data_IF_236448339260
#
_entry.id   IF_236448339260
#
_cell.length_a   1.000
_cell.length_b   1.000
_cell.length_c   1.000
_cell.angle_alpha   90.00
_cell.angle_beta   90.00
_cell.angle_gamma   90.00
#
_symmetry.space_group_name_H-M   'P 1'
#
loop_
_entity.id
_entity.type
_entity.pdbx_description
1 polymer ?
#
# COMPACT_ATOMS: atom_id res chain seq x y z
N UNK A 1 -6.77 0.73 -32.78
CA UNK A 1 -7.77 1.82 -31.82
C UNK A 1 -8.59 1.18 -31.27
N UNK A 2 -9.49 1.07 -31.25
CA UNK A 2 -10.86 0.47 -30.92
C UNK A 2 -10.09 -0.37 -29.70
N UNK A 3 -9.50 -1.77 -29.90
CA UNK A 3 -8.56 -2.44 -29.03
C UNK A 3 -8.16 -2.11 -27.89
N UNK A 4 -7.74 -1.00 -28.15
CA UNK A 4 -6.72 -0.11 -27.21
C UNK A 4 -7.79 0.47 -25.95
N UNK A 5 -8.92 1.01 -26.58
CA UNK A 5 -9.99 1.76 -25.77
C UNK A 5 -10.82 0.96 -24.76
N UNK A 6 -11.09 -0.28 -25.23
CA UNK A 6 -11.66 -1.56 -24.75
C UNK A 6 -10.99 -1.82 -23.72
N UNK A 7 -9.62 -1.81 -23.95
CA UNK A 7 -8.77 -2.60 -22.98
C UNK A 7 -8.58 -1.35 -21.43
N UNK A 8 -8.32 0.12 -21.88
CA UNK A 8 -8.77 0.79 -20.97
C UNK A 8 -9.86 0.84 -20.18
N UNK A 9 -11.07 0.41 -20.65
CA UNK A 9 -12.55 0.58 -20.24
C UNK A 9 -12.43 -0.50 -19.25
N UNK A 10 -11.74 -1.84 -19.77
CA UNK A 10 -11.93 -2.94 -18.90
C UNK A 10 -11.38 -2.86 -17.68
N UNK A 11 -9.82 -2.28 -17.86
CA UNK A 11 -9.06 -2.10 -16.83
C UNK A 11 -9.54 -1.04 -15.46
N UNK A 12 -10.21 -0.04 -16.17
CA UNK A 12 -10.72 0.80 -15.15
C UNK A 12 -12.08 0.40 -13.90
N UNK A 13 -12.63 -0.61 -14.69
CA UNK A 13 -13.67 -1.51 -14.30
C UNK A 13 -13.30 -2.01 -13.28
N UNK A 14 -12.17 -2.97 -13.04
CA UNK A 14 -11.36 -3.74 -12.49
C UNK A 14 -10.77 -2.63 -11.58
N UNK A 15 -10.36 -1.83 -11.79
CA UNK A 15 -9.52 -1.42 -10.53
C UNK A 15 -10.27 -0.79 -9.94
N UNK A 16 -11.41 0.17 -10.48
CA UNK A 16 -13.10 0.20 -9.52
C UNK A 16 -13.34 -0.62 -8.13
N UNK A 17 -13.54 -2.00 -8.54
CA UNK A 17 -13.86 -3.10 -8.09
C UNK A 17 -13.00 -3.57 -7.28
N UNK A 18 -11.80 -3.50 -7.28
CA UNK A 18 -10.68 -4.00 -6.63
C UNK A 18 -10.84 -2.55 -5.55
N UNK A 19 -11.66 -1.66 -5.28
CA UNK A 19 -11.30 -0.23 -4.49
C UNK A 19 -9.78 0.62 -5.01
N UNK A 20 -9.45 0.40 -6.30
CA UNK A 20 -8.47 1.31 -6.94
C UNK A 20 -7.29 -0.02 -5.94
N UNK A 21 -7.48 -1.11 -6.05
CA UNK A 21 -6.10 -1.91 -5.37
C UNK A 21 -5.52 -2.40 -3.74
N UNK A 22 -6.85 -1.24 -3.39
CA UNK A 22 -6.65 -1.78 -1.39
C UNK A 22 -7.34 -2.94 -1.25
N UNK A 23 -8.54 -3.46 -2.06
CA UNK A 23 -9.08 -5.00 -1.34
C UNK A 23 -8.28 -6.23 -1.90
N UNK A 24 -6.47 -5.78 -2.36
CA UNK A 24 -5.30 -6.68 -2.66
C UNK A 24 -4.15 -6.81 -1.77
N UNK A 25 -4.17 -5.94 -0.73
CA UNK A 25 -3.30 -5.87 -0.18
C UNK A 25 -1.57 -4.63 -0.67
N UNK A 26 -0.78 -4.39 0.29
CA UNK A 26 0.39 -4.18 -0.52
C UNK A 26 2.16 -4.52 -0.18
N UNK A 27 2.48 -4.85 -0.52
CA UNK A 27 3.74 -5.40 0.02
C UNK A 27 4.67 -3.78 0.10
N UNK A 28 5.42 -4.02 1.41
CA UNK A 28 6.57 -2.77 2.09
C UNK A 28 7.58 -2.81 1.40
N UNK A 29 8.13 -2.17 0.07
CA UNK A 29 9.72 -2.53 0.06
C UNK A 29 10.37 -1.00 0.54
N UNK A 30 11.74 -1.68 0.71
CA UNK A 30 12.97 -0.95 1.25
C UNK A 30 13.84 -1.38 0.42
N UNK A 31 15.36 -0.64 0.09
CA UNK A 31 16.28 -0.95 -0.27
C UNK A 31 16.19 -2.12 -1.79
N UNK A 32 14.97 -2.36 -2.33
CA UNK A 32 14.63 -3.08 -3.36
C UNK A 32 14.43 -4.49 -2.69
N UNK A 33 14.15 -4.70 -1.63
CA UNK A 33 13.49 -5.83 -1.07
C UNK A 33 11.91 -5.57 -0.80
N UNK A 34 11.40 -6.78 -0.45
CA UNK A 34 9.96 -6.85 0.02
C UNK A 34 10.50 -7.42 2.02
N UNK A 35 10.32 -5.73 2.54
CA UNK A 35 10.56 -6.48 3.65
C UNK A 35 9.13 -6.54 4.57
N UNK A 36 8.23 -6.30 4.17
CA UNK A 36 6.55 -6.15 4.79
C UNK A 36 5.15 -6.22 4.07
N UNK A 37 4.27 -6.04 4.80
CA UNK A 37 3.23 -6.06 3.91
C UNK A 37 2.28 -5.16 4.86
N UNK A 38 1.33 -4.84 4.29
CA UNK A 38 -0.04 -3.96 4.37
C UNK A 38 -0.91 -4.85 3.94
N UNK A 39 -2.03 -5.31 5.00
CA UNK A 39 -2.98 -5.94 4.65
C UNK A 39 -4.29 -5.80 5.64
N UNK A 40 -5.55 -6.50 5.06
CA UNK A 40 -6.69 -6.28 5.95
C UNK A 40 -6.89 -4.76 6.04
N UNK A 41 -7.70 -4.25 4.79
CA UNK A 41 -7.69 -2.93 4.70
C UNK A 41 -9.08 -2.52 5.59
N UNK A 42 -9.12 -1.42 5.86
CA UNK A 42 -10.31 -0.60 6.47
C UNK A 42 -10.30 0.56 5.87
N UNK A 43 -11.38 1.37 5.58
CA UNK A 43 -11.38 2.92 6.04
C UNK A 43 -11.80 3.34 6.77
N UNK A 44 -11.26 4.47 7.35
CA UNK A 44 -11.27 5.39 8.44
C UNK A 44 -12.31 6.53 8.34
N UNK A 45 -11.39 7.17 7.24
CA UNK A 45 -12.30 8.41 6.96
C UNK A 45 -12.15 8.94 5.92
N UNK A 46 -12.39 10.33 5.41
CA UNK A 46 -12.52 10.69 4.11
C UNK A 46 -10.72 10.73 3.42
N UNK A 47 -10.05 11.02 4.19
CA UNK A 47 -8.34 10.81 3.92
C UNK A 47 -7.73 9.38 3.60
N UNK A 48 -7.93 9.02 4.89
CA UNK A 48 -7.68 7.61 5.83
C UNK A 48 -7.84 6.30 5.53
N UNK A 49 -6.95 5.48 5.04
CA UNK A 49 -7.56 4.15 5.05
C UNK A 49 -6.37 3.40 6.21
N UNK A 50 -6.99 2.05 6.84
CA UNK A 50 -5.87 1.72 7.75
C UNK A 50 -5.88 -0.16 7.40
N UNK A 51 -4.41 -0.37 7.38
CA UNK A 51 -4.17 -1.78 7.33
C UNK A 51 -3.22 -2.08 8.67
N UNK A 52 -3.27 -3.28 9.17
CA UNK A 52 -2.10 -4.20 9.67
C UNK A 52 -0.89 -4.53 8.77
N UNK A 53 -0.02 -3.94 9.70
CA UNK A 53 1.40 -4.20 9.29
C UNK A 53 2.02 -5.16 9.73
N UNK A 54 2.57 -6.17 8.57
CA UNK A 54 2.97 -7.92 9.30
C UNK A 54 4.57 -7.44 8.22
N UNK A 55 5.25 -8.12 9.20
CA UNK A 55 7.17 -8.32 8.59
C UNK A 55 6.95 -9.29 7.96
N UNK A 56 7.82 -9.31 6.89
CA UNK A 56 7.80 -10.74 6.27
C UNK A 56 8.31 -11.84 7.23
N UNK A 57 9.56 -11.21 8.12
CA UNK A 57 10.66 -11.75 8.68
C UNK A 57 11.28 -11.45 10.31
N UNK A 58 11.71 -11.45 11.09
CA UNK A 58 12.12 -10.75 11.96
C UNK A 58 13.44 -9.98 11.80
N UNK A 59 14.19 -10.02 10.94
CA UNK A 59 15.29 -8.79 10.92
C UNK A 59 14.80 -7.59 10.17
N UNK A 60 13.42 -7.60 9.76
CA UNK A 60 12.68 -6.02 9.28
C UNK A 60 11.81 -5.01 10.59
N UNK A 61 11.83 -6.18 11.52
CA UNK A 61 11.24 -5.66 13.06
C UNK A 61 11.02 -4.43 13.43
N UNK A 62 12.60 -4.38 13.41
CA UNK A 62 13.48 -2.74 13.98
C UNK A 62 12.56 -2.08 12.63
N UNK A 63 13.33 -2.82 11.42
CA UNK A 63 13.01 -1.14 10.61
C UNK A 63 11.29 -0.85 10.20
N UNK A 64 10.33 -1.85 10.38
CA UNK A 64 9.00 -1.65 10.06
C UNK A 64 9.06 -0.75 11.72
N UNK A 65 9.39 -0.90 12.65
CA UNK A 65 8.53 -0.40 14.13
C UNK A 65 9.53 1.20 14.01
N UNK A 66 10.24 1.31 13.38
CA UNK A 66 11.22 3.35 13.07
C UNK A 66 10.59 3.64 12.17
N UNK A 67 9.48 4.73 13.02
CA UNK A 67 8.79 5.72 12.03
C UNK A 67 9.38 6.62 11.24
N UNK A 68 11.13 6.52 11.46
CA UNK A 68 12.00 7.37 9.96
C UNK A 68 12.02 6.75 9.24
N UNK A 69 12.25 5.40 9.11
CA UNK A 69 12.31 4.80 8.13
C UNK A 69 11.32 4.50 7.11
N UNK A 70 9.74 4.95 7.40
CA UNK A 70 8.95 5.29 6.84
C UNK A 70 8.75 5.96 5.48
N UNK A 71 9.33 7.21 5.60
CA UNK A 71 9.78 8.20 4.22
C UNK A 71 10.38 7.21 2.96
N UNK A 72 10.97 6.17 3.10
CA UNK A 72 11.88 6.03 2.38
C UNK A 72 11.04 4.00 1.90
N UNK A 73 9.46 3.97 2.09
CA UNK A 73 9.60 2.85 1.82
C UNK A 73 8.61 3.24 0.84
N UNK A 74 8.53 2.03 -0.37
CA UNK A 74 7.71 1.81 -1.50
C UNK A 74 6.54 0.93 -1.03
N UNK A 75 5.14 1.49 -1.47
CA UNK A 75 4.22 0.15 -1.57
C UNK A 75 3.88 -0.54 -3.10
N UNK A 76 3.92 -1.71 -3.27
CA UNK A 76 3.85 -2.42 -4.51
C UNK A 76 2.20 -3.28 -3.95
N UNK A 77 1.58 -2.87 -4.82
CA UNK A 77 0.27 -3.76 -4.73
C UNK A 77 0.47 -5.04 -5.38
N UNK A 78 -0.26 -6.04 -4.57
CA UNK A 78 0.40 -7.59 -4.26
C UNK A 78 -0.09 -8.28 -5.80
N UNK A 79 -1.34 -7.64 -6.36
CA UNK A 79 -2.09 -8.10 -7.67
C UNK A 79 -1.80 -7.52 -8.58
N UNK A 80 -1.40 -6.46 -8.96
CA UNK A 80 -1.11 -5.58 -10.18
C UNK A 80 0.41 -5.26 -10.04
N UNK A 81 0.75 -5.65 -9.34
CA UNK A 81 2.52 -5.37 -9.25
C UNK A 81 3.00 -4.32 -9.33
N UNK A 82 2.18 -3.42 -9.18
CA UNK A 82 2.37 -1.97 -9.11
C UNK A 82 2.83 -1.07 -8.17
N UNK A 83 3.31 0.25 -8.23
CA UNK A 83 3.48 0.96 -6.39
C UNK A 83 2.35 2.13 -6.93
N UNK A 84 2.13 2.40 -5.35
CA UNK A 84 1.14 3.61 -4.98
C UNK A 84 2.55 4.94 -5.48
N UNK A 85 2.33 6.07 -5.91
CA UNK A 85 3.50 6.43 -6.20
C UNK A 85 3.38 7.82 -4.86
N UNK A 86 2.39 8.12 -4.19
CA UNK A 86 2.13 8.99 -3.55
C UNK A 86 1.19 8.56 -1.86
N UNK A 87 2.16 7.34 -1.71
CA UNK A 87 1.24 6.96 -0.25
C UNK A 87 2.53 7.35 0.90
N UNK A 88 1.70 7.46 2.14
CA UNK A 88 2.83 7.78 3.11
C UNK A 88 1.69 7.42 4.42
N UNK A 89 2.28 6.99 5.45
CA UNK A 89 1.39 6.48 6.77
C UNK A 89 0.99 7.93 7.72
N UNK A 90 0.29 7.89 8.40
CA UNK A 90 -0.44 8.91 9.49
C UNK A 90 0.52 9.19 10.58
N UNK A 91 0.41 10.63 11.11
CA UNK A 91 1.55 11.18 11.92
C UNK A 91 3.09 11.05 11.86
N UNK A 92 3.40 10.52 10.82
CA UNK A 92 4.82 11.57 10.53
C UNK A 92 5.65 10.48 11.90
N UNK A 93 6.47 11.17 11.86
CA UNK A 93 7.39 10.63 12.98
C UNK A 93 7.11 10.19 13.54
N UNK A 94 6.13 10.25 14.64
CA UNK A 94 5.19 10.76 16.00
C UNK A 94 4.48 9.26 15.92
N UNK A 95 4.43 8.75 14.79
CA UNK A 95 3.39 7.81 15.12
C UNK A 95 4.29 6.64 15.36
N UNK A 96 3.87 5.92 16.73
CA UNK A 96 4.23 4.61 17.05
C UNK A 96 3.69 3.30 16.48
N UNK A 97 4.49 2.68 16.27
CA UNK A 97 4.11 1.59 14.55
C UNK A 97 4.36 0.19 15.44
N UNK A 98 3.70 -0.42 15.39
CA UNK A 98 3.53 -1.54 16.49
C UNK A 98 2.97 -2.88 15.56
N UNK A 99 4.11 -3.73 15.04
CA UNK A 99 3.78 -4.65 14.13
C UNK A 99 2.28 -5.66 14.76
N UNK A 100 1.56 -5.81 14.06
CA UNK A 100 0.29 -6.97 13.70
C UNK A 100 -0.67 -5.73 14.16
N UNK A 101 -0.38 -4.57 14.65
CA UNK A 101 -1.37 -3.75 14.83
C UNK A 101 -1.59 -2.76 13.35
N UNK A 102 -3.11 -1.81 13.44
CA UNK A 102 -3.42 -0.91 12.47
C UNK A 102 -2.37 0.41 12.32
N UNK A 103 -2.26 0.75 11.22
CA UNK A 103 -1.31 1.70 10.78
C UNK A 103 -2.90 2.52 9.84
N UNK A 104 -2.56 3.87 9.96
CA UNK A 104 -3.16 4.50 8.98
C UNK A 104 -1.99 5.32 7.82
N UNK A 105 -2.40 4.78 6.70
CA UNK A 105 -1.70 5.38 5.12
C UNK A 105 -2.96 6.36 4.44
N UNK A 106 -2.57 7.33 4.05
CA UNK A 106 -2.74 7.81 2.75
C UNK A 106 -2.59 7.75 1.61
N UNK A 107 -3.47 7.79 0.20
CA UNK A 107 -2.83 7.75 -1.14
C UNK A 107 -2.55 6.57 -1.64
N UNK A 108 -2.67 5.39 -0.88
CA UNK A 108 -2.18 4.14 -1.15
C UNK A 108 -3.33 3.83 -1.97
N UNK A 109 -3.15 3.55 -3.51
CA UNK A 109 -4.35 3.15 -4.25
C UNK A 109 -3.94 3.96 -5.47
N UNK A 110 -3.90 2.77 -6.59
CA UNK A 110 -3.30 2.84 -7.96
C UNK A 110 -4.57 3.83 -8.82
N UNK A 111 -4.22 4.36 -9.94
CA UNK A 111 -4.81 5.47 -10.78
C UNK A 111 -5.14 4.78 -11.95
N UNK A 112 -4.32 3.93 -12.49
CA UNK A 112 -4.38 3.21 -13.93
C UNK A 112 -4.27 1.37 -13.41
N UNK A 113 -4.36 0.86 -14.18
CA UNK A 113 -3.47 -0.27 -14.70
C UNK A 113 -2.92 -0.70 -16.19
N UNK A 114 -1.16 -0.62 -15.69
CA UNK A 114 -0.28 -0.67 -17.23
C UNK A 114 -0.45 -2.13 -17.87
#
# INVERSE_FOLDING_TARGET
>A
MISKWIKKIRNSRELKKSNWGRNFNWYIEYNDKIIGELIDYEWMDMFWDTYIVKSMNEEWNQTLTDPKSWDNFKYKNQYYDQYAIHAFPGGGYECDIILNERISMRSLYLTEIK
#
